data_IF_978443822034
#
_entry.id   IF_978443822034
#
_cell.length_a   1.000
_cell.length_b   1.000
_cell.length_c   1.000
_cell.angle_alpha   90.00
_cell.angle_beta   90.00
_cell.angle_gamma   90.00
#
_symmetry.space_group_name_H-M   'P 1'
#
loop_
_entity.id
_entity.type
_entity.pdbx_description
1 polymer ?
#
# COMPACT_ATOMS: atom_id res chain seq x y z
N UNK A 1 10.63 10.99 -2.42
CA UNK A 1 11.98 10.51 -2.18
C UNK A 1 11.15 8.87 -3.05
N UNK A 2 12.01 8.33 -3.41
CA UNK A 2 10.97 6.99 -4.62
C UNK A 2 11.68 5.83 -3.95
N UNK A 3 10.75 4.98 -2.61
CA UNK A 3 11.62 3.62 -2.40
C UNK A 3 11.03 2.45 -3.50
N UNK A 4 11.79 1.79 -3.72
CA UNK A 4 11.43 0.74 -5.10
C UNK A 4 10.23 -0.04 -4.27
N UNK A 5 9.64 -0.91 -5.48
CA UNK A 5 8.63 -1.37 -4.91
C UNK A 5 9.20 -2.60 -3.80
N UNK A 6 10.02 -3.60 -4.23
CA UNK A 6 10.85 -4.96 -3.00
C UNK A 6 10.87 -4.38 -1.92
N UNK A 7 11.28 -3.02 -1.66
CA UNK A 7 11.54 -2.52 -0.38
C UNK A 7 10.05 -2.58 0.43
N UNK A 8 9.30 -1.44 -0.22
CA UNK A 8 7.65 -1.16 0.16
C UNK A 8 6.90 -2.86 0.67
N UNK A 9 7.12 -3.26 -0.41
CA UNK A 9 6.07 -4.65 -0.53
C UNK A 9 6.47 -5.41 1.02
N UNK A 10 7.90 -5.48 1.06
CA UNK A 10 8.49 -6.66 1.85
C UNK A 10 8.27 -5.71 3.59
N UNK A 11 8.29 -4.79 3.74
CA UNK A 11 8.38 -3.56 4.89
C UNK A 11 6.51 -3.79 4.84
N UNK A 12 5.68 -3.86 3.97
CA UNK A 12 4.51 -3.70 4.20
C UNK A 12 3.91 -5.24 4.85
N UNK A 13 4.59 -6.24 4.09
CA UNK A 13 4.24 -7.80 4.42
C UNK A 13 5.05 -7.77 5.72
N UNK A 14 5.58 -7.66 6.43
CA UNK A 14 6.01 -8.11 7.60
C UNK A 14 5.07 -6.51 8.82
N UNK A 15 3.78 -6.37 8.65
CA UNK A 15 3.15 -5.27 8.88
C UNK A 15 2.14 -6.57 9.83
N UNK A 16 1.73 -6.28 11.02
CA UNK A 16 0.71 -6.99 11.54
C UNK A 16 -0.55 -6.99 11.11
N UNK A 17 -1.58 -7.48 12.05
CA UNK A 17 -3.13 -7.08 11.46
C UNK A 17 -3.18 -5.91 12.17
N UNK A 18 -2.74 -5.39 12.75
CA UNK A 18 -3.31 -4.21 14.10
C UNK A 18 -2.21 -3.09 12.97
N UNK A 19 -1.02 -3.00 12.87
CA UNK A 19 -0.36 -2.10 11.88
C UNK A 19 -1.25 -1.85 10.99
N UNK A 20 -1.89 -2.60 10.16
CA UNK A 20 -2.33 -2.79 8.62
C UNK A 20 -3.77 -1.85 8.81
N UNK A 21 -4.53 -1.91 9.91
CA UNK A 21 -5.24 -1.28 10.46
C UNK A 21 -4.96 0.00 10.57
N UNK A 22 -4.13 0.65 11.57
CA UNK A 22 -3.62 1.62 12.18
C UNK A 22 -3.14 2.28 10.80
N UNK A 23 -2.39 1.73 9.84
CA UNK A 23 -1.86 2.05 8.34
C UNK A 23 -3.37 2.98 7.53
N UNK A 24 -3.87 2.08 7.39
CA UNK A 24 -5.41 2.75 7.11
C UNK A 24 -6.14 3.82 7.22
N UNK A 25 -6.61 3.39 8.74
CA UNK A 25 -6.77 4.73 9.65
C UNK A 25 -5.75 5.95 9.65
N UNK A 26 -4.37 5.50 9.35
CA UNK A 26 -3.82 7.09 9.08
C UNK A 26 -4.15 7.54 8.38
N UNK A 27 -3.67 6.63 6.84
CA UNK A 27 -4.03 7.31 5.40
C UNK A 27 -5.34 7.74 5.06
N UNK A 28 -6.81 6.84 5.37
CA UNK A 28 -8.41 7.96 5.61
C UNK A 28 -7.87 9.57 6.62
N UNK A 29 -7.64 9.10 7.52
CA UNK A 29 -7.20 10.82 8.53
C UNK A 29 -6.63 11.53 7.41
N UNK A 30 -5.47 11.39 6.74
CA UNK A 30 -4.83 12.14 5.78
C UNK A 30 -6.10 13.09 4.60
N UNK A 31 -7.22 12.29 4.03
CA UNK A 31 -8.14 11.88 3.42
C UNK A 31 -7.85 10.82 1.88
N UNK A 32 -6.57 10.08 2.13
CA UNK A 32 -6.56 8.82 1.24
C UNK A 32 -7.35 8.16 1.57
N UNK A 33 -8.37 7.94 0.76
CA UNK A 33 -9.60 7.22 1.23
C UNK A 33 -9.45 5.32 0.77
N UNK A 34 -8.33 5.24 0.98
CA UNK A 34 -8.05 3.60 0.85
C UNK A 34 -8.41 2.48 1.95
N UNK A 35 -9.14 1.45 1.76
CA UNK A 35 -10.00 0.55 2.74
C UNK A 35 -9.43 -1.01 2.72
N UNK A 36 -8.59 -1.04 1.45
CA UNK A 36 -7.83 -2.47 2.07
C UNK A 36 -5.90 -1.74 1.28
N UNK A 37 -5.21 -2.78 1.73
CA UNK A 37 -3.46 -2.76 1.04
C UNK A 37 -3.74 -4.59 -0.05
N UNK A 38 -3.48 -4.66 -0.69
CA UNK A 38 -3.14 -6.09 -1.15
C UNK A 38 -1.53 -6.58 -1.60
N UNK A 39 -1.01 -7.30 -0.98
CA UNK A 39 0.14 -7.48 -1.42
C UNK A 39 0.69 -8.69 -2.40
N UNK A 40 0.46 -8.79 -3.85
CA UNK A 40 0.61 -9.76 -5.10
C UNK A 40 1.81 -10.46 -5.35
N UNK A 41 1.93 -11.25 -5.44
CA UNK A 41 3.31 -11.93 -6.11
C UNK A 41 2.55 -12.80 -7.35
N UNK A 42 2.84 -12.58 -8.37
CA UNK A 42 2.95 -13.81 -9.61
C UNK A 42 2.69 -14.78 -9.87
N UNK A 43 2.05 -16.06 -9.65
CA UNK A 43 2.70 -17.27 -10.00
C UNK A 43 3.12 -17.64 -10.71
N UNK A 44 2.85 -17.16 -11.87
CA UNK A 44 3.73 -17.27 -13.53
C UNK A 44 4.76 -16.30 -13.70
N UNK A 45 5.27 -15.25 -12.93
CA UNK A 45 6.50 -14.39 -12.80
C UNK A 45 6.94 -13.96 -11.52
N UNK A 46 7.51 -15.14 -10.59
CA UNK A 46 8.11 -15.44 -9.44
C UNK A 46 8.98 -14.17 -9.30
N UNK A 47 9.15 -13.31 -8.24
CA UNK A 47 9.88 -12.48 -8.00
C UNK A 47 9.59 -10.76 -8.38
N UNK A 48 8.22 -10.89 -9.26
CA UNK A 48 7.14 -9.65 -9.58
C UNK A 48 6.27 -9.47 -8.59
N UNK A 49 6.52 -8.76 -7.87
CA UNK A 49 5.75 -8.08 -6.75
C UNK A 49 5.00 -6.66 -6.96
N UNK A 50 3.88 -6.83 -6.56
CA UNK A 50 2.88 -5.92 -6.73
C UNK A 50 2.17 -5.25 -5.21
N UNK A 51 2.10 -4.22 -5.58
CA UNK A 51 0.79 -3.75 -4.13
C UNK A 51 -0.66 -3.16 -4.97
N UNK A 52 -1.88 -3.71 -4.82
CA UNK A 52 -3.27 -3.33 -4.79
C UNK A 52 -3.40 -2.42 -3.98
N UNK A 53 -4.40 -1.62 -3.96
CA UNK A 53 -5.15 -0.29 -3.29
C UNK A 53 -6.60 -0.41 -3.76
N UNK A 54 -7.20 -0.77 -2.62
CA UNK A 54 -8.93 -0.74 -2.90
C UNK A 54 -9.36 0.64 -2.22
N UNK A 55 -9.94 1.50 -2.83
CA UNK A 55 -10.30 2.62 -2.26
C UNK A 55 -11.93 2.87 -1.82
N UNK A 56 -12.17 3.62 -0.84
CA UNK A 56 -13.88 3.57 -0.44
C UNK A 56 -15.02 3.38 -1.35
N UNK A 57 -14.62 4.50 -2.27
CA UNK A 57 -15.67 4.76 -3.28
C UNK A 57 -15.92 3.62 -4.30
N UNK A 58 -15.17 2.66 -4.50
CA UNK A 58 -14.76 1.64 -5.22
C UNK A 58 -14.04 0.32 -5.01
N UNK A 59 -14.91 -0.05 -3.63
CA UNK A 59 -13.79 -1.15 -3.09
C UNK A 59 -13.10 -2.66 -3.72
N UNK A 60 -14.28 -2.62 -4.77
CA UNK A 60 -14.24 -3.94 -5.75
C UNK A 60 -12.96 -3.68 -7.14
N UNK A 61 -12.63 -2.66 -7.14
CA UNK A 61 -11.97 -2.29 -8.03
C UNK A 61 -10.23 -2.02 -7.34
N UNK A 62 -9.45 -3.30 -7.89
CA UNK A 62 -7.43 -3.40 -7.37
C UNK A 62 -7.13 -2.24 -8.03
N UNK A 63 -6.38 -0.86 -7.44
CA UNK A 63 -6.18 -0.39 -8.37
C UNK A 63 -4.27 -0.48 -8.06
N UNK A 64 -3.60 -0.94 -9.32
CA UNK A 64 -1.94 -1.11 -8.25
C UNK A 64 -0.81 0.41 -8.39
N UNK A 65 0.09 0.23 -7.79
CA UNK A 65 0.66 1.39 -6.92
C UNK A 65 1.11 2.08 -8.14
N UNK A 66 1.41 1.45 -9.55
CA UNK A 66 1.82 2.52 -10.28
C UNK A 66 0.26 3.27 -11.19
N UNK A 67 -0.56 3.41 -11.08
CA UNK A 67 -2.20 3.80 -11.44
C UNK A 67 -1.71 4.97 -10.05
N UNK A 68 -1.48 4.77 -9.54
CA UNK A 68 -1.87 6.29 -8.21
C UNK A 68 -1.25 7.42 -8.70
N UNK A 69 -1.86 8.50 -8.39
CA UNK A 69 -1.15 9.75 -8.50
C UNK A 69 0.53 10.06 -7.46
N UNK A 70 1.47 10.18 -8.06
CA UNK A 70 2.41 10.35 -7.72
C UNK A 70 2.62 10.89 -6.29
N UNK A 71 2.02 12.04 -5.63
CA UNK A 71 1.66 12.59 -4.52
C UNK A 71 0.97 11.41 -3.07
N UNK A 72 0.37 10.81 -3.67
CA UNK A 72 -0.67 9.96 -3.03
C UNK A 72 0.59 8.70 -2.88
N UNK A 73 1.12 8.11 -4.10
CA UNK A 73 2.04 7.04 -3.60
C UNK A 73 3.16 7.46 -2.38
N UNK A 74 3.56 8.43 -2.72
CA UNK A 74 4.98 8.64 -1.97
C UNK A 74 4.31 8.67 -0.45
N UNK A 75 3.36 9.56 -0.23
CA UNK A 75 2.65 9.71 1.37
C UNK A 75 2.32 8.25 1.88
N UNK A 76 1.95 7.46 1.05
CA UNK A 76 1.53 5.49 1.49
C UNK A 76 3.16 5.21 1.57
N UNK A 77 4.10 5.75 0.82
CA UNK A 77 5.15 4.88 1.19
C UNK A 77 6.26 5.20 1.69
N UNK A 78 5.91 6.71 2.30
CA UNK A 78 6.22 6.97 3.72
C UNK A 78 5.75 6.44 4.92
N UNK A 79 4.77 6.28 5.28
CA UNK A 79 3.96 5.80 6.43
C UNK A 79 4.42 4.29 6.27
N UNK A 80 4.51 3.58 4.89
CA UNK A 80 4.79 1.96 5.39
C UNK A 80 6.08 1.75 5.90
N UNK A 81 6.96 3.03 5.14
CA UNK A 81 8.93 2.71 5.61
C UNK A 81 9.13 3.34 6.69
N UNK A 82 8.30 4.06 7.18
CA UNK A 82 8.80 4.79 8.74
C UNK A 82 7.97 4.14 9.79
N UNK A 83 7.25 2.92 9.93
CA UNK A 83 6.78 2.35 10.83
C UNK A 83 5.94 3.41 12.02
N UNK A 84 4.64 3.53 11.69
CA UNK A 84 3.94 4.57 12.25
C UNK A 84 3.52 3.88 13.63
N UNK A 85 4.39 3.94 15.03
CA UNK A 85 4.19 3.63 16.12
C UNK A 85 3.06 4.05 16.79
#
# INVERSE_FOLDING_TARGET
>A
MTYDINTIYTKYKQFTKKQRHQLLATLQSQGINIVKIEAYEYADAPGIKHLFFYFAEDSRKAIPYFMLNNDIWEQIQLFIIQDVR
#
